data_IF_828027088399
#
_entry.id   IF_828027088399
#
_cell.length_a   1.000
_cell.length_b   1.000
_cell.length_c   1.000
_cell.angle_alpha   90.00
_cell.angle_beta   90.00
_cell.angle_gamma   90.00
#
_symmetry.space_group_name_H-M   'P 1'
#
loop_
_entity.id
_entity.type
_entity.pdbx_description
1 polymer ?
#
# COMPACT_ATOMS: atom_id res chain seq x y z
N UNK A 1 -19.52 -3.45 28.64
CA UNK A 1 -18.22 -2.90 28.43
C UNK A 1 -17.78 -2.95 27.26
N UNK A 2 -17.80 -4.34 26.10
CA UNK A 2 -17.55 -4.32 24.56
C UNK A 2 -18.64 -3.86 23.95
N UNK A 3 -19.59 -3.60 24.54
CA UNK A 3 -20.99 -3.26 23.88
C UNK A 3 -20.57 -1.88 23.39
N UNK A 4 -20.33 -0.79 24.53
CA UNK A 4 -19.91 0.53 24.27
C UNK A 4 -18.94 0.83 23.32
N UNK A 5 -17.41 -0.08 23.46
CA UNK A 5 -16.51 0.10 22.70
C UNK A 5 -16.94 -0.02 21.06
N UNK A 6 -17.84 -0.33 20.97
CA UNK A 6 -18.29 -0.61 19.58
C UNK A 6 -19.21 0.67 19.06
N UNK A 7 -19.48 1.46 19.86
CA UNK A 7 -20.67 2.65 19.67
C UNK A 7 -19.75 3.62 19.49
N UNK A 8 -18.45 3.59 20.11
CA UNK A 8 -17.80 4.94 20.07
C UNK A 8 -16.41 4.30 18.90
N UNK A 9 -16.64 3.48 18.29
CA UNK A 9 -15.19 3.25 17.56
C UNK A 9 -15.69 4.40 16.13
N UNK A 10 -14.45 5.26 15.95
CA UNK A 10 -14.07 5.77 15.01
C UNK A 10 -14.83 5.03 13.51
N UNK A 11 -15.60 5.54 12.76
CA UNK A 11 -16.34 5.45 11.44
C UNK A 11 -14.64 4.56 10.99
N UNK A 12 -15.23 3.19 10.07
CA UNK A 12 -14.48 2.81 9.72
C UNK A 12 -13.92 3.16 8.10
N UNK A 13 -13.42 3.02 7.06
CA UNK A 13 -13.08 3.73 5.80
C UNK A 13 -14.19 2.81 5.01
N UNK A 14 -14.69 3.70 4.15
CA UNK A 14 -15.81 2.71 3.30
C UNK A 14 -17.09 2.44 3.74
N UNK A 15 -17.50 1.09 2.65
CA UNK A 15 -17.76 0.19 2.78
C UNK A 15 -18.30 -1.55 2.55
N UNK A 16 -18.81 -2.15 2.84
CA UNK A 16 -18.15 -3.53 3.01
C UNK A 16 -17.79 -3.85 1.42
N UNK A 17 -18.32 -3.27 0.46
CA UNK A 17 -18.22 -3.53 -1.25
C UNK A 17 -17.30 -2.63 -1.93
N UNK A 18 -16.71 -1.88 -0.67
CA UNK A 18 -15.28 -1.26 -1.24
C UNK A 18 -13.99 -1.90 -0.72
N UNK A 19 -13.96 -3.51 -0.29
CA UNK A 19 -13.00 -4.24 -0.35
C UNK A 19 -13.49 -5.87 -0.99
N UNK A 20 -12.38 -5.57 -1.48
CA UNK A 20 -11.88 -7.01 -2.21
C UNK A 20 -10.57 -7.59 -1.46
N UNK A 21 -10.73 -9.03 -0.96
CA UNK A 21 -9.83 -9.99 -0.82
C UNK A 21 -9.31 -10.87 -2.10
N UNK A 22 -7.69 -11.28 -1.69
CA UNK A 22 -7.16 -12.10 -2.66
C UNK A 22 -7.26 -11.47 -4.11
N UNK A 23 -6.42 -10.54 -3.89
CA UNK A 23 -6.52 -9.75 -5.56
C UNK A 23 -5.01 -10.26 -6.01
N UNK A 24 -5.30 -11.17 -7.06
CA UNK A 24 -4.07 -11.40 -7.99
C UNK A 24 -3.59 -10.19 -8.36
N UNK A 25 -2.37 -9.81 -8.45
CA UNK A 25 -2.10 -8.79 -9.31
C UNK A 25 -0.73 -9.12 -10.24
N UNK A 26 -1.20 -9.08 -12.08
CA UNK A 26 -0.40 -10.30 -12.69
C UNK A 26 0.76 -9.43 -12.87
N UNK A 27 1.76 -9.87 -12.90
CA UNK A 27 3.23 -9.12 -13.73
C UNK A 27 3.58 -9.71 -15.05
N UNK A 28 2.72 -10.88 -14.92
CA UNK A 28 2.80 -11.62 -16.68
C UNK A 28 1.18 -12.68 -16.58
N UNK A 29 0.67 -12.61 -18.04
CA UNK A 29 -0.58 -12.69 -18.08
C UNK A 29 -1.74 -12.40 -17.90
N UNK A 30 -2.73 -12.90 -17.43
CA UNK A 30 -3.63 -11.79 -17.82
C UNK A 30 -4.68 -11.62 -16.26
N UNK A 31 -5.64 -10.85 -15.96
CA UNK A 31 -6.26 -10.49 -15.03
C UNK A 31 -6.70 -11.62 -14.72
N UNK A 32 -7.19 -12.66 -15.21
CA UNK A 32 -7.92 -13.92 -15.41
C UNK A 32 -7.18 -15.01 -15.26
N UNK A 33 -6.10 -15.25 -15.60
CA UNK A 33 -4.76 -15.87 -15.76
C UNK A 33 -3.75 -15.54 -15.13
N UNK A 34 -3.23 -15.17 -14.08
CA UNK A 34 -2.51 -14.56 -13.71
C UNK A 34 -1.10 -15.52 -13.66
N UNK A 35 -0.10 -14.97 -14.43
CA UNK A 35 1.31 -16.48 -14.51
C UNK A 35 1.86 -16.19 -13.09
N UNK A 36 2.83 -17.29 -13.28
CA UNK A 36 3.27 -17.84 -11.70
C UNK A 36 4.09 -16.75 -11.33
N UNK A 37 4.23 -16.31 -9.96
CA UNK A 37 5.25 -15.70 -9.20
C UNK A 37 4.93 -13.82 -9.44
N UNK A 38 3.65 -13.73 -9.64
CA UNK A 38 2.75 -12.38 -9.47
C UNK A 38 2.19 -11.88 -7.97
N UNK A 39 2.34 -11.02 -7.98
CA UNK A 39 2.12 -10.63 -6.06
C UNK A 39 0.32 -11.17 -6.17
N UNK A 40 -0.32 -11.51 -5.09
CA UNK A 40 -1.55 -11.34 -4.53
C UNK A 40 -1.54 -10.26 -3.09
N UNK A 41 -2.52 -9.43 -3.43
CA UNK A 41 -2.63 -8.40 -2.36
C UNK A 41 -3.59 -9.13 -1.45
N UNK A 42 -3.66 -9.06 -0.25
CA UNK A 42 -4.51 -9.99 0.74
C UNK A 42 -5.69 -8.99 0.53
N UNK A 43 -6.29 -7.34 0.40
CA UNK A 43 -6.59 -6.75 0.83
C UNK A 43 -6.90 -5.38 -0.79
N UNK A 44 -8.09 -5.22 -1.13
CA UNK A 44 -7.74 -4.32 -2.12
C UNK A 44 -8.90 -3.17 -1.43
N UNK A 45 -8.72 -1.75 -1.15
CA UNK A 45 -10.02 -0.99 -0.83
C UNK A 45 -9.86 0.39 -2.10
N UNK A 46 -11.14 0.52 -1.98
CA UNK A 46 -11.44 1.27 -3.01
C UNK A 46 -12.96 1.84 -2.52
N UNK A 47 -12.31 3.06 -1.66
CA UNK A 47 -13.14 4.14 -1.55
C UNK A 47 -12.70 5.42 -1.73
N UNK A 48 -13.45 5.91 -3.05
CA UNK A 48 -12.94 6.99 -3.32
C UNK A 48 -14.24 8.28 -2.67
N UNK A 49 -14.76 7.51 -2.30
CA UNK A 49 -16.37 8.60 -1.29
C UNK A 49 -15.66 9.03 -0.11
N UNK A 50 -14.55 8.10 0.50
CA UNK A 50 -13.72 8.15 1.62
C UNK A 50 -12.05 9.38 1.06
N UNK A 51 -12.31 9.50 -0.19
CA UNK A 51 -11.17 10.01 -0.62
C UNK A 51 -9.77 9.15 -0.75
N UNK A 52 -9.78 7.81 -0.49
CA UNK A 52 -9.16 7.06 -0.56
C UNK A 52 -8.90 6.08 -1.99
N UNK A 53 -8.72 6.22 -3.80
CA UNK A 53 -9.55 6.00 -5.10
C UNK A 53 -9.12 4.30 -4.64
N UNK A 54 -7.35 4.18 -4.36
CA UNK A 54 -7.45 3.04 -4.42
C UNK A 54 -5.86 2.79 -3.23
N UNK A 55 -6.38 2.07 -2.41
CA UNK A 55 -4.61 1.03 -1.43
C UNK A 55 -4.97 -0.47 -1.57
N UNK A 56 -3.76 -0.96 -1.70
CA UNK A 56 -3.41 -2.20 -1.68
C UNK A 56 -2.81 -2.52 -0.15
N UNK A 57 -3.66 -3.35 0.53
CA UNK A 57 -3.50 -3.78 2.18
C UNK A 57 -2.71 -5.57 2.25
N UNK A 58 -1.48 -5.50 2.56
CA UNK A 58 -1.12 -6.77 3.22
C UNK A 58 -0.92 -7.09 4.94
N UNK A 59 -1.83 -7.55 5.18
CA UNK A 59 -1.91 -8.28 6.36
C UNK A 59 -0.84 -9.12 7.60
N UNK A 60 0.27 -8.98 7.95
CA UNK A 60 1.17 -10.46 8.50
C UNK A 60 1.29 -10.13 10.24
N UNK A 61 1.07 -11.33 10.30
CA UNK A 61 0.95 -11.99 11.97
C UNK A 61 2.29 -12.05 12.94
N UNK A 62 3.32 -11.21 12.08
CA UNK A 62 4.58 -10.97 12.59
C UNK A 62 5.54 -12.90 12.46
N UNK A 63 4.98 -13.60 12.06
CA UNK A 63 5.61 -14.65 11.74
C UNK A 63 6.75 -15.15 10.60
N UNK A 64 6.06 -14.46 9.80
CA UNK A 64 7.03 -14.11 8.30
C UNK A 64 8.22 -13.04 8.43
N UNK A 65 9.55 -13.43 8.22
CA UNK A 65 10.86 -13.08 8.37
C UNK A 65 10.60 -11.42 6.99
N UNK A 66 11.15 -10.58 7.57
CA UNK A 66 11.20 -9.29 7.11
C UNK A 66 11.54 -9.47 5.46
N UNK A 67 12.67 -10.10 5.68
CA UNK A 67 13.07 -10.17 3.86
C UNK A 67 12.06 -11.05 2.90
N UNK A 68 11.50 -12.21 3.29
CA UNK A 68 9.89 -12.20 2.66
C UNK A 68 8.78 -11.65 2.77
N UNK A 69 8.42 -10.95 4.01
CA UNK A 69 7.87 -9.69 3.45
C UNK A 69 8.44 -8.29 2.01
N UNK A 70 9.38 -8.45 2.24
CA UNK A 70 10.44 -7.27 0.99
C UNK A 70 10.05 -8.16 -0.23
N UNK A 71 10.32 -9.40 -0.27
CA UNK A 71 10.57 -10.02 -1.81
C UNK A 71 8.75 -9.99 -2.13
N UNK A 72 7.80 -9.68 -1.57
CA UNK A 72 6.25 -8.96 -1.59
C UNK A 72 6.48 -7.75 -2.64
N UNK A 73 7.29 -6.71 -2.04
CA UNK A 73 6.99 -5.59 -2.70
C UNK A 73 7.99 -5.57 -3.94
N UNK A 74 8.75 -6.41 -4.08
CA UNK A 74 9.41 -6.47 -5.57
C UNK A 74 8.57 -6.77 -6.75
N UNK A 75 7.69 -8.03 -6.28
CA UNK A 75 6.53 -8.60 -7.07
C UNK A 75 5.29 -7.12 -7.33
N UNK A 76 4.81 -6.48 -6.46
CA UNK A 76 4.29 -5.70 -6.14
C UNK A 76 4.88 -4.46 -7.76
N UNK A 77 6.05 -4.21 -7.32
CA UNK A 77 7.10 -3.00 -8.51
C UNK A 77 6.80 -3.56 -9.82
N UNK A 78 6.91 -5.02 -10.02
CA UNK A 78 7.01 -5.58 -11.38
C UNK A 78 5.47 -5.69 -11.85
N UNK A 79 4.54 -5.61 -11.33
CA UNK A 79 2.82 -5.54 -11.53
C UNK A 79 2.81 -4.10 -11.77
N UNK A 80 3.09 -2.70 -10.80
CA UNK A 80 3.30 -1.66 -11.22
C UNK A 80 3.65 -1.11 -12.44
N UNK A 81 5.22 -1.51 -12.74
CA UNK A 81 5.45 -1.18 -13.66
C UNK A 81 5.11 -1.89 -14.61
N UNK A 82 4.55 -2.66 -15.07
CA UNK A 82 3.61 -3.65 -16.22
C UNK A 82 2.79 -2.66 -16.90
N UNK A 83 3.07 -2.67 -18.41
CA UNK A 83 2.45 -1.57 -19.38
C UNK A 83 1.56 -2.98 -20.36
N UNK A 84 0.17 -2.32 -20.52
CA UNK A 84 -0.35 -3.07 -21.81
C UNK A 84 -0.82 -1.83 -22.34
N UNK A 85 -1.40 -2.27 -23.69
CA UNK A 85 -1.81 -1.27 -24.99
C UNK A 85 -2.79 -1.35 -24.78
N UNK A 86 -3.28 0.33 -24.81
CA UNK A 86 -5.02 0.71 -24.48
C UNK A 86 -5.57 0.30 -26.12
N UNK A 87 -6.79 0.57 -26.14
CA UNK A 87 -7.58 0.62 -27.96
C UNK A 87 -6.70 1.62 -28.77
N UNK A 88 -5.94 2.59 -28.51
CA UNK A 88 -5.62 3.49 -29.61
C UNK A 88 -4.23 2.74 -29.60
N UNK A 89 -3.47 1.94 -29.16
CA UNK A 89 -1.92 1.43 -28.93
C UNK A 89 -0.60 2.11 -28.29
N UNK A 90 -1.49 2.61 -27.52
CA UNK A 90 -0.54 3.66 -26.55
C UNK A 90 -0.25 2.50 -24.78
N UNK A 91 0.65 3.35 -24.90
CA UNK A 91 0.93 2.06 -23.47
C UNK A 91 0.56 2.76 -21.91
N UNK A 92 -0.13 2.15 -21.59
CA UNK A 92 -1.00 2.27 -20.05
C UNK A 92 -0.27 1.44 -19.50
N UNK A 93 -0.41 1.20 -18.14
CA UNK A 93 -0.16 0.67 -16.98
C UNK A 93 -1.46 -0.29 -16.58
N UNK A 94 -0.78 -1.32 -16.46
CA UNK A 94 -2.02 -2.51 -16.66
C UNK A 94 -3.22 -2.36 -15.00
N UNK A 95 -2.41 -1.63 -14.14
CA UNK A 95 -3.44 -1.77 -12.90
C UNK A 95 -4.64 -0.52 -12.97
N UNK A 96 -3.84 0.23 -14.15
CA UNK A 96 -4.91 1.29 -14.50
C UNK A 96 -5.92 1.00 -15.68
N UNK A 97 -5.85 -0.33 -16.25
CA UNK A 97 -7.18 -1.29 -16.71
C UNK A 97 -8.41 -2.26 -16.23
N UNK A 98 -7.90 -1.67 -14.72
CA UNK A 98 -9.20 -2.37 -13.69
C UNK A 98 -9.58 -0.93 -12.38
N UNK A 99 -8.82 -0.16 -11.80
CA UNK A 99 -8.65 0.55 -11.25
C UNK A 99 -8.25 2.10 -11.80
N UNK A 100 -9.13 3.08 -11.49
CA UNK A 100 -9.72 4.67 -11.41
C UNK A 100 -8.34 5.27 -10.46
N UNK A 101 -7.57 6.09 -10.69
CA UNK A 101 -6.72 6.98 -9.50
C UNK A 101 -6.70 8.35 -10.32
N UNK A 102 -6.75 9.18 -9.84
CA UNK A 102 -6.36 10.16 -9.78
C UNK A 102 -5.06 10.05 -10.68
N UNK A 103 -4.86 11.19 -11.76
CA UNK A 103 -3.47 11.49 -12.82
C UNK A 103 -2.68 12.24 -11.84
N UNK A 104 -1.11 12.15 -11.44
CA UNK A 104 -0.11 12.73 -10.59
C UNK A 104 -0.68 14.37 -11.36
N UNK A 105 -0.82 15.09 -10.04
CA UNK A 105 -1.02 16.42 -10.15
C UNK A 105 0.43 17.50 -10.87
N UNK A 106 1.71 16.47 -10.61
CA UNK A 106 2.91 16.88 -10.83
C UNK A 106 4.35 16.56 -11.79
N UNK A 107 3.62 15.54 -12.69
CA UNK A 107 4.47 14.60 -12.83
C UNK A 107 4.94 13.57 -11.97
N UNK A 108 4.52 13.45 -11.24
CA UNK A 108 4.99 12.39 -10.41
C UNK A 108 3.85 11.18 -10.12
N UNK A 109 4.45 10.36 -11.00
CA UNK A 109 3.65 8.72 -11.61
C UNK A 109 3.87 8.20 -10.03
N UNK A 110 3.79 8.30 -9.35
CA UNK A 110 3.85 7.17 -8.01
C UNK A 110 3.04 6.44 -8.42
N UNK A 111 3.33 4.80 -7.87
CA UNK A 111 2.19 4.02 -7.79
C UNK A 111 1.41 4.04 -6.64
N UNK A 112 0.34 3.29 -6.85
CA UNK A 112 -0.11 3.26 -5.68
C UNK A 112 -0.24 2.63 -4.48
N UNK A 113 -0.40 3.35 -3.34
CA UNK A 113 0.30 2.89 -1.79
C UNK A 113 -0.11 1.54 -1.70
N UNK A 114 0.53 1.05 -1.02
CA UNK A 114 0.59 -0.34 -0.11
C UNK A 114 0.67 0.09 1.41
N UNK A 115 -0.28 -0.89 1.89
CA UNK A 115 -0.39 -0.56 3.38
C UNK A 115 0.36 -1.92 3.93
N UNK A 116 0.92 -2.25 4.97
CA UNK A 116 1.64 -3.21 5.58
C UNK A 116 0.63 -2.88 7.16
N UNK A 117 -0.50 -4.01 7.54
CA UNK A 117 -0.64 -4.46 8.97
C UNK A 117 -0.14 -5.45 9.73
N UNK A 118 0.21 -5.37 10.97
CA UNK A 118 1.21 -6.01 11.83
C UNK A 118 0.25 -6.02 12.96
N UNK A 119 -0.22 -7.58 13.13
CA UNK A 119 -0.69 -8.13 14.11
C UNK A 119 0.40 -8.68 14.81
N UNK A 120 0.93 -8.75 16.29
CA UNK A 120 1.85 -8.85 16.81
C UNK A 120 1.12 -10.01 17.88
N UNK A 121 0.95 -11.22 17.14
CA UNK A 121 1.17 -12.44 17.16
C UNK A 121 1.78 -13.24 17.67
N UNK A 122 2.73 -13.41 16.23
CA UNK A 122 4.43 -14.05 16.04
C UNK A 122 5.35 -13.47 16.92
N UNK A 123 6.30 -14.36 17.30
CA UNK A 123 7.56 -13.97 17.88
C UNK A 123 8.31 -12.98 17.46
N UNK A 124 8.12 -12.41 16.42
CA UNK A 124 9.30 -11.40 15.89
C UNK A 124 8.10 -9.99 15.93
N UNK A 125 9.20 -9.35 16.46
CA UNK A 125 8.44 -7.60 16.98
C UNK A 125 8.43 -7.07 15.79
N UNK A 126 6.88 -6.68 15.64
CA UNK A 126 6.22 -5.77 14.77
C UNK A 126 7.25 -4.06 14.33
N UNK A 127 7.67 -3.54 15.40
CA UNK A 127 8.48 -2.51 15.15
C UNK A 127 9.72 -2.83 14.46
N UNK A 128 10.52 -3.61 14.74
CA UNK A 128 11.68 -4.26 14.29
C UNK A 128 11.60 -4.76 12.71
N UNK A 129 10.35 -5.15 12.48
CA UNK A 129 9.77 -6.05 11.16
C UNK A 129 9.79 -4.48 10.58
N UNK A 130 8.94 -3.99 10.50
CA UNK A 130 8.61 -2.96 10.35
C UNK A 130 9.69 -1.48 9.48
N UNK A 131 10.98 -1.92 10.83
CA UNK A 131 12.31 -1.05 10.43
C UNK A 131 12.76 -2.06 9.33
N UNK A 132 12.97 -3.03 9.59
CA UNK A 132 13.77 -3.81 8.32
C UNK A 132 12.97 -4.49 6.86
N UNK A 133 12.52 -4.02 6.78
CA UNK A 133 11.34 -4.28 5.66
C UNK A 133 11.57 -2.82 5.27
N UNK A 134 11.54 -1.50 5.73
CA UNK A 134 11.90 -0.11 5.41
C UNK A 134 13.01 -0.12 4.81
N UNK A 135 14.01 -0.28 5.51
CA UNK A 135 15.88 -0.73 4.81
C UNK A 135 15.53 -1.40 3.82
N UNK A 136 15.45 -2.73 3.75
CA UNK A 136 14.91 -3.62 2.79
C UNK A 136 14.27 -3.36 1.10
N UNK A 137 13.51 -2.41 1.53
CA UNK A 137 12.72 -2.15 0.34
C UNK A 137 13.02 -0.50 0.07
N UNK A 138 13.78 0.30 0.67
CA UNK A 138 14.40 1.40 0.35
C UNK A 138 14.31 2.17 -1.33
N UNK A 139 14.75 1.01 -2.31
CA UNK A 139 14.92 1.15 -3.43
C UNK A 139 13.23 1.52 -3.92
N UNK A 140 12.18 0.72 -3.67
CA UNK A 140 11.04 0.94 -3.93
C UNK A 140 10.38 1.99 -3.81
N UNK A 141 10.48 2.72 -2.31
CA UNK A 141 9.85 3.93 -1.72
C UNK A 141 10.87 5.34 -2.00
N UNK A 142 11.71 4.93 -2.04
CA UNK A 142 12.56 6.46 -1.38
C UNK A 142 12.81 6.88 -2.67
N UNK A 143 12.45 8.19 -2.71
CA UNK A 143 12.59 9.40 -4.24
C UNK A 143 13.96 9.84 -4.20
N UNK A 144 14.36 10.59 -5.38
CA UNK A 144 15.93 10.83 -5.47
C UNK A 144 15.60 12.54 -5.29
N UNK A 145 16.58 12.92 -4.81
CA UNK A 145 16.68 14.13 -4.89
C UNK A 145 17.09 14.96 -6.05
N UNK A 146 15.91 16.21 -6.79
CA UNK A 146 15.96 16.73 -7.50
C UNK A 146 17.13 17.63 -8.04
N UNK A 147 17.61 18.39 -8.93
CA UNK A 147 18.43 20.26 -8.72
C UNK A 147 16.83 20.74 -8.34
N UNK A 148 17.42 21.64 -7.29
CA UNK A 148 16.00 23.00 -6.66
C UNK A 148 15.63 22.44 -5.44
N UNK A 149 16.32 21.29 -4.91
CA UNK A 149 16.10 20.65 -3.89
C UNK A 149 15.22 19.95 -3.38
N UNK A 150 14.07 19.68 -4.27
CA UNK A 150 12.88 18.84 -4.10
C UNK A 150 13.43 17.09 -4.01
N UNK A 151 12.11 16.47 -3.47
CA UNK A 151 12.22 14.93 -3.87
C UNK A 151 11.76 14.34 -5.56
N UNK A 152 11.97 13.86 -6.17
CA UNK A 152 11.24 13.13 -7.06
C UNK A 152 10.62 11.66 -6.88
N UNK A 153 9.61 11.12 -6.72
CA UNK A 153 9.29 9.85 -6.65
C UNK A 153 8.35 8.92 -7.75
N UNK A 154 8.82 9.81 -8.96
CA UNK A 154 8.64 9.30 -10.15
C UNK A 154 8.69 7.50 -10.18
N UNK A 155 7.44 6.46 -10.22
CA UNK A 155 7.93 5.10 -10.35
C UNK A 155 8.41 4.84 -8.69
N UNK A 156 7.71 5.47 -7.75
CA UNK A 156 8.09 4.93 -6.50
C UNK A 156 6.68 4.81 -6.33
N UNK A 157 6.64 3.90 -5.07
CA UNK A 157 5.39 3.02 -4.49
C UNK A 157 5.69 3.14 -2.74
N UNK A 158 4.83 4.32 -2.56
CA UNK A 158 4.41 4.79 -1.32
C UNK A 158 4.00 3.14 -0.52
N UNK A 159 5.20 2.94 0.41
CA UNK A 159 5.21 1.87 1.64
C UNK A 159 4.72 2.54 3.08
N UNK A 160 3.54 2.10 3.68
CA UNK A 160 2.72 2.41 4.62
C UNK A 160 2.92 1.43 5.47
N UNK A 161 3.11 1.57 6.61
CA UNK A 161 3.41 0.67 7.87
C UNK A 161 2.24 0.95 8.94
N UNK A 162 1.52 -0.21 9.63
CA UNK A 162 1.02 0.34 10.75
C UNK A 162 0.90 -1.19 11.59
N UNK A 163 0.58 -0.74 13.05
CA UNK A 163 -0.07 -1.91 13.97
C UNK A 163 -1.45 -2.01 14.08
N UNK A 164 -2.10 -3.57 14.37
CA UNK A 164 -3.35 -3.35 14.93
C UNK A 164 -3.64 -2.92 16.24
N UNK A 165 -2.92 -2.58 16.70
CA UNK A 165 -2.44 -1.69 18.06
C UNK A 165 -2.57 -0.21 17.85
N UNK A 166 -2.01 -0.04 16.65
CA UNK A 166 -1.90 1.70 16.69
C UNK A 166 -3.47 2.17 15.95
N UNK A 167 -4.16 0.72 14.76
CA UNK A 167 -5.26 1.24 14.46
C UNK A 167 -6.50 1.09 15.31
N UNK A 168 -6.16 0.37 16.51
CA UNK A 168 -7.64 0.45 17.35
C UNK A 168 -7.22 1.62 18.53
N UNK A 169 -6.27 1.80 18.66
CA UNK A 169 -5.65 3.28 19.18
C UNK A 169 -6.14 4.78 18.76
N UNK A 170 -5.75 4.63 17.55
CA UNK A 170 -6.01 6.14 16.97
C UNK A 170 -7.02 6.25 15.92
N UNK A 171 -7.17 4.97 15.33
CA UNK A 171 -7.91 4.57 14.20
C UNK A 171 -7.46 4.85 12.62
N UNK A 172 -8.06 5.33 11.63
CA UNK A 172 -7.72 5.78 10.43
C UNK A 172 -7.34 7.19 10.45
N UNK A 173 -7.85 8.01 11.03
CA UNK A 173 -7.72 9.59 10.83
C UNK A 173 -6.75 10.31 12.20
N UNK A 174 -6.28 9.17 12.89
CA UNK A 174 -5.29 9.38 14.13
C UNK A 174 -3.79 9.34 13.08
N UNK A 175 -2.79 9.72 14.13
CA UNK A 175 -1.71 9.36 13.98
C UNK A 175 -0.93 7.76 14.17
N UNK A 176 -1.56 6.97 13.34
CA UNK A 176 -1.48 5.39 13.46
C UNK A 176 -0.74 4.84 12.14
N UNK A 177 0.07 5.64 11.61
CA UNK A 177 0.19 4.99 9.96
C UNK A 177 1.73 5.86 9.95
N UNK A 178 2.97 4.79 9.90
CA UNK A 178 3.97 5.34 9.37
C UNK A 178 4.38 5.06 8.05
N UNK A 179 4.16 6.19 6.99
CA UNK A 179 4.88 5.81 5.75
C UNK A 179 6.43 5.76 5.68
N UNK A 180 7.18 4.96 5.18
CA UNK A 180 8.64 5.08 5.12
C UNK A 180 9.60 5.78 4.50
N UNK A 181 10.25 6.58 4.80
CA UNK A 181 11.11 7.39 4.91
C UNK A 181 10.72 8.86 5.32
N UNK A 182 9.76 8.94 6.45
CA UNK A 182 8.91 10.12 7.06
C UNK A 182 9.30 9.95 8.47
N UNK A 183 9.54 10.60 9.12
CA UNK A 183 9.79 10.65 10.64
C UNK A 183 9.13 11.10 11.68
N UNK A 184 7.76 11.11 11.48
CA UNK A 184 6.31 10.93 11.89
C UNK A 184 5.29 10.12 11.50
N UNK A 185 4.40 9.66 12.66
CA UNK A 185 3.10 8.99 12.29
C UNK A 185 2.09 10.20 11.68
N UNK A 186 1.83 9.78 10.73
CA UNK A 186 0.02 10.63 10.07
C UNK A 186 -0.69 9.67 10.08
N UNK A 187 -1.97 10.30 9.80
CA UNK A 187 -3.06 9.73 9.41
C UNK A 187 -3.01 9.08 8.11
N UNK A 188 -3.86 8.11 7.47
CA UNK A 188 -3.73 7.62 6.47
C UNK A 188 -3.71 8.40 4.93
N UNK A 189 -4.39 9.42 5.05
CA UNK A 189 -4.62 9.93 3.98
C UNK A 189 -3.30 10.93 3.62
N UNK A 190 -2.67 11.66 4.51
CA UNK A 190 -1.36 11.87 4.63
C UNK A 190 -0.59 10.77 4.13
N UNK A 191 -0.56 9.72 4.87
CA UNK A 191 0.64 8.29 4.58
C UNK A 191 0.66 7.83 3.19
N UNK A 192 -0.62 8.19 2.21
CA UNK A 192 -0.42 7.47 1.31
C UNK A 192 0.21 8.27 0.15
N UNK A 193 0.39 9.53 0.20
CA UNK A 193 1.01 9.92 -1.07
C UNK A 193 2.75 10.20 -0.58
N UNK A 194 3.60 10.46 -1.63
CA UNK A 194 4.74 10.59 -1.80
C UNK A 194 5.27 12.18 -1.65
#
# INVERSE_FOLDING_TARGET
MAAQACVDASDGIGIITSYVTEVALPSTGTWKNPGVGCAWADIVLIAPEAGLPLLFIEAGNCTEDASVIAAKFDKYMRHYRRKVKDTDGLDKPMWRTRWSAPDPRWGDASHPPVLLVFHQVGKRSAPKQMERVAALTRDHWQGRWAEGGFRIYEGKMPIVATTLELLREHGPAGPAFWRFGREDRQNLWDARWN
#
